data_IF_214619068057
#
_entry.id   IF_214619068057
#
_cell.length_a   1.000
_cell.length_b   1.000
_cell.length_c   1.000
_cell.angle_alpha   90.00
_cell.angle_beta   90.00
_cell.angle_gamma   90.00
#
_symmetry.space_group_name_H-M   'P 1'
#
loop_
_entity.id
_entity.type
_entity.pdbx_description
1 polymer ?
#
# COMPACT_ATOMS: atom_id res chain seq x y z
N UNK A 1 9.74 47.25 37.09
CA UNK A 1 10.33 47.30 35.56
C UNK A 1 9.41 47.89 34.67
N UNK A 2 9.66 48.80 33.98
CA UNK A 2 8.72 49.66 33.50
C UNK A 2 9.26 49.09 31.68
N UNK A 3 8.97 48.46 30.76
CA UNK A 3 10.00 48.12 29.78
C UNK A 3 9.61 49.25 28.35
N UNK A 4 10.48 50.17 28.64
CA UNK A 4 10.82 51.01 27.36
C UNK A 4 11.22 50.39 26.07
N UNK A 5 10.13 50.13 25.00
CA UNK A 5 10.35 49.42 23.70
C UNK A 5 10.69 50.76 23.02
N UNK A 6 11.84 50.22 21.87
CA UNK A 6 12.47 51.83 20.93
C UNK A 6 11.27 51.63 19.92
N UNK A 7 10.58 52.40 19.56
CA UNK A 7 9.93 52.71 18.46
C UNK A 7 10.82 52.74 16.91
N UNK A 8 10.00 51.50 16.23
CA UNK A 8 11.16 51.30 15.36
C UNK A 8 11.31 52.51 14.05
N UNK A 9 12.37 52.62 13.39
CA UNK A 9 12.19 53.49 12.39
C UNK A 9 11.77 53.11 11.31
N UNK A 10 11.40 54.37 10.10
CA UNK A 10 10.54 53.22 9.10
C UNK A 10 11.33 52.28 8.31
N UNK A 11 12.52 52.39 7.95
CA UNK A 11 13.22 51.55 7.23
C UNK A 11 12.96 50.18 8.22
N UNK A 12 13.10 50.14 9.66
CA UNK A 12 12.62 49.01 10.41
C UNK A 12 11.62 48.51 10.24
N UNK A 13 10.38 49.20 10.20
CA UNK A 13 8.93 48.79 10.27
C UNK A 13 9.11 48.29 8.68
N UNK A 14 9.59 48.38 7.63
CA UNK A 14 9.47 47.86 6.58
C UNK A 14 10.18 46.55 6.59
N UNK A 15 11.21 46.26 7.36
CA UNK A 15 12.23 45.39 7.22
C UNK A 15 11.06 43.82 8.21
N UNK A 16 10.44 44.63 9.51
CA UNK A 16 9.80 44.16 10.31
C UNK A 16 8.50 43.42 9.46
N UNK A 17 8.07 43.94 8.41
CA UNK A 17 6.60 43.39 7.49
C UNK A 17 7.32 42.70 6.73
N UNK A 18 8.58 43.09 6.01
CA UNK A 18 8.81 41.63 5.40
C UNK A 18 9.24 40.94 5.95
N UNK A 19 9.81 40.59 6.95
CA UNK A 19 10.34 39.46 7.82
C UNK A 19 8.84 38.35 7.83
N UNK A 20 7.72 39.40 8.57
CA UNK A 20 6.51 38.89 8.87
C UNK A 20 5.73 38.11 7.99
N UNK A 21 6.13 38.97 6.30
CA UNK A 21 5.18 38.18 5.49
C UNK A 21 6.41 36.58 4.74
N UNK A 22 7.57 36.61 4.97
CA UNK A 22 8.38 35.71 5.06
C UNK A 22 8.14 34.67 5.71
N UNK A 23 7.98 35.14 6.75
CA UNK A 23 7.62 33.94 8.33
C UNK A 23 6.20 33.27 7.76
N UNK A 24 5.08 34.31 7.38
CA UNK A 24 3.73 33.63 7.12
C UNK A 24 3.58 32.73 5.74
N UNK A 25 4.31 32.94 5.01
CA UNK A 25 4.56 32.23 3.24
C UNK A 25 4.81 30.93 4.47
N UNK A 26 6.21 30.44 4.87
CA UNK A 26 6.35 29.45 5.27
C UNK A 26 5.95 28.87 6.18
N UNK A 27 5.32 29.37 7.16
CA UNK A 27 3.66 28.75 7.58
C UNK A 27 2.72 27.92 6.82
N UNK A 28 2.42 29.05 6.10
CA UNK A 28 1.56 28.37 5.13
C UNK A 28 2.03 27.39 4.39
N UNK A 29 2.92 27.05 3.37
CA UNK A 29 3.48 26.51 2.82
C UNK A 29 3.91 24.61 3.50
N UNK A 30 4.33 25.14 4.94
CA UNK A 30 4.10 24.21 5.79
C UNK A 30 2.70 23.29 6.10
N UNK A 31 1.75 24.14 6.29
CA UNK A 31 0.51 23.89 6.51
C UNK A 31 0.20 23.32 5.00
N UNK A 32 0.50 23.53 3.75
CA UNK A 32 -0.09 22.50 2.36
C UNK A 32 0.77 21.68 2.38
N UNK A 33 1.91 21.52 2.88
CA UNK A 33 2.67 20.10 2.35
C UNK A 33 2.20 19.24 3.37
N UNK A 34 1.88 19.51 4.47
CA UNK A 34 0.78 19.03 6.17
C UNK A 34 -0.02 18.16 5.34
N UNK A 35 -1.23 19.08 5.00
CA UNK A 35 -2.10 18.74 4.50
C UNK A 35 -2.24 18.14 2.97
N UNK A 36 -1.48 18.01 2.09
CA UNK A 36 -0.74 17.27 0.56
C UNK A 36 -0.43 15.69 1.73
N UNK A 37 0.47 15.90 2.64
CA UNK A 37 0.96 14.59 2.88
C UNK A 37 -0.23 13.87 3.60
N UNK A 38 -0.74 14.39 4.42
CA UNK A 38 -2.39 14.13 5.20
C UNK A 38 -3.26 13.88 4.13
N UNK A 39 -3.47 14.09 2.98
CA UNK A 39 -4.40 13.69 1.97
C UNK A 39 -4.26 12.51 1.21
N UNK A 40 -2.57 12.47 1.42
CA UNK A 40 -2.34 11.32 0.57
C UNK A 40 -2.54 10.13 1.00
N UNK A 41 -2.27 10.29 2.69
CA UNK A 41 -2.49 9.18 3.59
C UNK A 41 -3.78 8.77 3.73
N UNK A 42 -5.18 8.90 3.32
CA UNK A 42 -6.15 8.70 3.39
C UNK A 42 -6.71 8.11 1.85
N UNK A 43 -5.80 8.06 1.47
CA UNK A 43 -6.63 7.33 -0.42
C UNK A 43 -5.55 5.33 0.17
N UNK A 44 -5.36 5.54 1.16
CA UNK A 44 -5.82 3.64 1.52
C UNK A 44 -7.34 3.72 1.42
N UNK A 45 -7.57 3.25 0.04
CA UNK A 45 -9.31 2.47 0.07
C UNK A 45 -8.75 1.52 1.22
N UNK A 46 -9.77 2.07 2.65
CA UNK A 46 -10.08 1.12 3.96
C UNK A 46 -11.50 0.90 2.99
N UNK A 47 -11.66 -0.17 1.82
CA UNK A 47 -12.26 -0.63 1.19
C UNK A 47 -12.97 -1.50 3.53
N UNK A 48 -14.48 -0.17 3.29
CA UNK A 48 -14.68 -0.57 4.73
C UNK A 48 -15.70 -1.77 3.92
N UNK A 49 -15.61 -3.16 4.13
CA UNK A 49 -16.28 -4.51 3.34
C UNK A 49 -17.49 -4.03 4.62
N UNK A 50 -18.20 -3.69 4.60
CA UNK A 50 -19.60 -3.53 5.39
C UNK A 50 -20.21 -4.97 4.86
N UNK A 51 -19.42 -5.87 6.01
CA UNK A 51 -19.71 -7.61 5.58
C UNK A 51 -21.33 -7.84 5.64
N UNK A 52 -21.72 -7.77 4.76
CA UNK A 52 -23.32 -7.86 4.28
C UNK A 52 -23.52 -9.29 4.90
N UNK A 53 -24.44 -9.08 5.97
CA UNK A 53 -24.85 -10.70 6.49
C UNK A 53 -25.87 -11.54 5.81
N UNK A 54 -25.54 -12.69 6.03
CA UNK A 54 -26.69 -13.55 5.61
C UNK A 54 -26.77 -13.71 3.81
N UNK A 55 -25.47 -14.11 3.10
CA UNK A 55 -25.27 -14.71 2.08
C UNK A 55 -25.28 -16.44 2.22
N UNK A 56 -26.33 -17.10 1.69
CA UNK A 56 -26.14 -18.67 1.72
C UNK A 56 -24.75 -19.44 1.40
N UNK A 57 -23.92 -18.11 0.72
CA UNK A 57 -22.39 -19.10 0.59
C UNK A 57 -21.49 -18.66 1.58
N UNK A 58 -22.19 -17.67 2.15
CA UNK A 58 -20.63 -16.90 3.17
C UNK A 58 -21.01 -17.83 4.46
N UNK A 59 -22.79 -18.43 4.57
CA UNK A 59 -22.49 -19.53 5.64
C UNK A 59 -22.19 -20.77 5.56
N UNK A 60 -22.09 -21.52 4.26
CA UNK A 60 -21.76 -22.38 3.61
C UNK A 60 -20.41 -22.57 4.13
N UNK A 61 -19.27 -21.68 3.85
CA UNK A 61 -18.16 -21.10 3.71
C UNK A 61 -17.69 -20.54 5.32
N UNK A 62 -18.17 -20.22 6.13
CA UNK A 62 -18.59 -20.31 7.16
C UNK A 62 -17.89 -21.60 8.62
N UNK A 63 -19.33 -22.64 7.83
CA UNK A 63 -19.09 -24.20 8.27
C UNK A 63 -17.38 -24.72 8.04
N UNK A 64 -17.36 -24.14 6.43
CA UNK A 64 -15.84 -24.93 6.06
C UNK A 64 -15.09 -24.60 6.40
N UNK A 65 -14.77 -23.09 7.02
CA UNK A 65 -13.55 -22.82 6.83
C UNK A 65 -13.24 -22.54 8.30
N UNK A 66 -14.20 -22.80 9.00
CA UNK A 66 -14.32 -23.27 11.15
C UNK A 66 -14.13 -24.35 11.11
N UNK A 67 -14.16 -25.48 9.99
CA UNK A 67 -13.90 -26.49 10.06
C UNK A 67 -12.68 -27.07 10.26
N UNK A 68 -11.52 -26.22 8.86
CA UNK A 68 -10.22 -26.62 8.48
C UNK A 68 -9.81 -26.17 9.67
N UNK A 69 -9.61 -25.49 10.97
CA UNK A 69 -8.51 -25.68 11.93
C UNK A 69 -9.18 -26.27 13.39
N UNK A 70 -10.25 -27.18 13.07
CA UNK A 70 -10.62 -28.11 13.59
C UNK A 70 -10.23 -29.67 12.95
N UNK A 71 -10.62 -29.68 11.73
CA UNK A 71 -9.73 -31.06 11.20
C UNK A 71 -8.50 -31.26 11.00
N UNK A 72 -7.52 -30.04 10.73
CA UNK A 72 -5.79 -30.14 10.64
C UNK A 72 -5.60 -29.80 11.77
N UNK A 73 -4.90 -31.05 12.51
CA UNK A 73 -4.24 -30.33 13.81
C UNK A 73 -3.08 -29.50 13.39
N UNK A 74 -2.27 -29.50 12.10
CA UNK A 74 -1.91 -28.58 11.78
C UNK A 74 -1.88 -26.84 11.43
N UNK A 75 -3.15 -26.78 11.08
CA UNK A 75 -3.64 -25.29 11.02
C UNK A 75 -4.53 -25.17 12.65
N UNK A 76 -4.26 -25.64 13.32
CA UNK A 76 -5.22 -25.03 14.60
C UNK A 76 -4.45 -23.99 15.37
N UNK A 77 -2.95 -23.87 15.42
CA UNK A 77 -2.20 -22.44 15.93
C UNK A 77 -2.03 -21.75 14.94
N UNK A 78 -2.15 -22.14 13.62
CA UNK A 78 -1.70 -20.92 12.19
C UNK A 78 -2.38 -19.59 12.30
N UNK A 79 -1.80 -18.98 12.11
CA UNK A 79 -2.25 -17.88 11.43
C UNK A 79 -2.64 -17.76 10.06
N UNK A 80 -4.30 -17.27 9.88
CA UNK A 80 -4.37 -17.80 8.04
C UNK A 80 -5.58 -16.18 8.21
N UNK A 81 -5.59 -15.94 6.91
CA UNK A 81 -6.11 -14.84 6.00
C UNK A 81 -6.97 -15.22 4.85
N UNK A 82 -8.02 -15.40 4.62
CA UNK A 82 -8.47 -16.52 3.22
C UNK A 82 -9.52 -15.31 3.17
N UNK A 83 -9.40 -14.90 1.48
CA UNK A 83 -9.86 -13.87 1.24
C UNK A 83 -10.32 -14.10 -0.42
N UNK A 84 -11.66 -13.98 -0.62
CA UNK A 84 -12.18 -14.16 -1.75
C UNK A 84 -13.30 -13.01 -2.09
N UNK A 85 -12.56 -12.50 -3.45
CA UNK A 85 -13.73 -11.58 -4.42
C UNK A 85 -14.87 -11.75 -5.47
N UNK A 86 -15.79 -11.82 -4.93
CA UNK A 86 -16.57 -12.14 -5.97
C UNK A 86 -16.32 -10.77 -6.82
N UNK A 87 -16.24 -10.71 -8.15
CA UNK A 87 -16.50 -10.01 -9.42
C UNK A 87 -17.45 -9.49 -9.70
N UNK A 88 -18.45 -10.96 -9.96
CA UNK A 88 -19.92 -10.75 -10.26
C UNK A 88 -20.95 -10.06 -9.32
N UNK A 89 -20.84 -9.90 -8.39
CA UNK A 89 -21.38 -9.96 -6.98
C UNK A 89 -20.72 -7.96 -6.39
N UNK A 90 -19.75 -8.15 -7.10
CA UNK A 90 -18.59 -6.81 -6.35
C UNK A 90 -18.94 -7.00 -4.82
N UNK A 91 -18.48 -8.04 -4.71
CA UNK A 91 -18.67 -8.33 -2.61
C UNK A 91 -16.73 -9.35 -2.98
N UNK A 92 -16.61 -8.56 -1.56
CA UNK A 92 -15.52 -9.48 -0.80
C UNK A 92 -16.05 -10.17 0.37
N UNK A 93 -15.63 -11.69 0.74
CA UNK A 93 -16.11 -12.83 2.12
C UNK A 93 -14.42 -12.49 2.35
N UNK A 94 -13.80 -12.84 3.86
CA UNK A 94 -12.78 -12.91 4.90
C UNK A 94 -13.46 -13.75 5.97
N UNK A 95 -12.21 -14.45 6.16
CA UNK A 95 -12.31 -15.10 7.00
C UNK A 95 -10.52 -15.22 7.81
N UNK A 96 -10.33 -14.71 9.05
CA UNK A 96 -9.04 -14.51 9.50
C UNK A 96 -9.16 -15.72 10.50
N UNK A 97 -8.24 -16.07 11.15
CA UNK A 97 -7.61 -16.63 12.65
C UNK A 97 -5.76 -15.87 13.16
N UNK A 98 -6.31 -15.67 13.81
CA UNK A 98 -4.68 -14.83 14.62
C UNK A 98 -4.00 -13.48 14.23
N UNK A 99 -2.99 -13.66 14.22
CA UNK A 99 -2.25 -12.47 14.40
C UNK A 99 -1.69 -12.14 12.45
N UNK A 100 -3.14 -11.18 11.57
CA UNK A 100 -3.26 -11.59 10.30
C UNK A 100 -2.69 -9.96 9.40
N UNK A 101 -2.23 -9.12 10.38
CA UNK A 101 -1.70 -8.05 10.00
C UNK A 101 -0.41 -7.46 9.00
N UNK A 102 0.45 -8.61 9.25
CA UNK A 102 1.40 -8.49 7.95
C UNK A 102 1.80 -10.35 7.59
N UNK A 103 1.47 -10.92 6.57
CA UNK A 103 1.95 -11.89 5.94
C UNK A 103 3.34 -11.92 4.71
N UNK A 104 4.41 -12.65 5.09
CA UNK A 104 4.79 -13.19 4.17
C UNK A 104 4.62 -13.84 2.40
N UNK A 105 4.91 -12.58 2.12
CA UNK A 105 4.22 -12.13 0.42
C UNK A 105 5.00 -13.98 0.08
N UNK A 106 6.01 -14.23 0.33
CA UNK A 106 6.96 -15.04 -0.39
C UNK A 106 6.90 -15.28 -2.37
N UNK A 107 6.98 -16.09 -2.77
CA UNK A 107 6.63 -16.13 -4.22
C UNK A 107 5.47 -15.46 -4.70
N UNK A 108 4.41 -14.83 -4.16
CA UNK A 108 3.31 -14.17 -4.72
C UNK A 108 3.60 -13.00 -5.21
N UNK A 109 5.21 -12.59 -5.01
CA UNK A 109 5.57 -11.08 -5.11
C UNK A 109 5.54 -10.99 -6.48
N UNK A 110 5.84 -12.22 -7.64
CA UNK A 110 6.34 -12.51 -8.28
C UNK A 110 5.50 -11.85 -9.50
N UNK A 111 4.04 -12.26 -9.35
CA UNK A 111 3.50 -11.75 -9.94
C UNK A 111 3.28 -9.87 -10.12
N UNK A 112 3.21 -9.23 -9.24
CA UNK A 112 3.42 -7.62 -9.09
C UNK A 112 5.09 -7.13 -9.87
N UNK A 113 6.09 -7.92 -10.08
CA UNK A 113 6.88 -8.07 -10.42
C UNK A 113 7.31 -8.15 -11.81
N UNK A 114 6.57 -9.17 -12.35
CA UNK A 114 5.87 -9.12 -13.69
C UNK A 114 5.22 -7.57 -14.04
N UNK A 115 4.09 -7.39 -13.11
CA UNK A 115 2.72 -6.16 -13.49
C UNK A 115 3.73 -4.67 -13.96
N UNK A 116 4.62 -5.23 -12.92
CA UNK A 116 5.65 -3.65 -13.23
C UNK A 116 6.39 -3.34 -14.41
N UNK A 117 7.17 -4.65 -14.70
CA UNK A 117 7.34 -5.18 -16.27
C UNK A 117 7.14 -4.64 -17.15
N UNK A 118 5.80 -5.21 -17.17
CA UNK A 118 4.64 -4.89 -18.03
C UNK A 118 4.21 -3.38 -18.66
N UNK A 119 4.37 -2.64 -17.44
CA UNK A 119 3.79 -1.16 -17.14
C UNK A 119 4.95 -0.25 -17.35
N UNK A 120 5.86 -0.50 -17.47
CA UNK A 120 7.15 -0.04 -18.03
C UNK A 120 7.71 -0.07 -19.45
N UNK A 121 7.35 -1.85 -20.12
CA UNK A 121 7.50 -2.32 -21.63
C UNK A 121 6.47 -3.05 -21.52
N UNK A 122 5.88 -2.65 -22.55
CA UNK A 122 4.48 -3.30 -22.97
C UNK A 122 4.92 -4.44 -23.81
N UNK A 123 6.25 -4.66 -24.65
CA UNK A 123 6.53 -5.65 -25.68
C UNK A 123 7.74 -6.37 -25.02
N UNK A 124 7.47 -7.18 -24.16
CA UNK A 124 8.98 -8.61 -23.80
C UNK A 124 9.50 -8.97 -24.81
N UNK A 125 10.46 -9.01 -25.01
CA UNK A 125 11.33 -9.63 -26.12
C UNK A 125 11.21 -11.21 -25.65
N UNK A 126 11.42 -12.15 -26.37
CA UNK A 126 11.39 -13.02 -26.68
C UNK A 126 12.76 -14.10 -24.98
N UNK A 127 13.63 -13.75 -24.92
CA UNK A 127 14.65 -13.66 -23.48
C UNK A 127 13.51 -13.26 -22.48
N UNK A 128 12.93 -12.47 -22.54
CA UNK A 128 12.03 -11.96 -21.42
C UNK A 128 10.97 -12.76 -21.10
N UNK A 129 10.01 -13.00 -22.07
CA UNK A 129 9.12 -13.81 -22.00
C UNK A 129 9.33 -15.46 -21.28
N UNK A 130 10.77 -16.04 -21.88
CA UNK A 130 11.29 -16.90 -20.97
C UNK A 130 11.88 -16.85 -19.63
N UNK A 131 12.54 -15.93 -19.18
CA UNK A 131 12.85 -15.52 -17.72
C UNK A 131 11.59 -15.46 -17.08
N UNK A 132 10.41 -14.40 -17.58
CA UNK A 132 8.89 -14.65 -17.03
C UNK A 132 8.38 -16.02 -16.64
N UNK A 133 8.43 -16.65 -17.79
CA UNK A 133 7.98 -18.29 -18.27
C UNK A 133 8.39 -18.86 -16.50
N UNK A 134 10.02 -18.99 -16.44
CA UNK A 134 10.42 -19.65 -15.62
C UNK A 134 9.93 -19.38 -13.90
N UNK A 135 10.21 -17.73 -13.91
CA UNK A 135 9.54 -17.15 -12.52
C UNK A 135 8.21 -17.49 -12.27
N UNK A 136 6.92 -17.36 -13.37
CA UNK A 136 6.16 -17.79 -12.68
C UNK A 136 5.72 -18.82 -12.90
N UNK A 137 5.99 -19.80 -13.74
CA UNK A 137 5.62 -21.29 -13.85
C UNK A 137 6.29 -22.01 -12.85
N UNK A 138 7.67 -21.65 -12.37
CA UNK A 138 8.55 -22.84 -11.67
C UNK A 138 8.77 -22.04 -10.57
N UNK A 139 8.09 -20.88 -10.47
CA UNK A 139 8.71 -20.05 -9.19
C UNK A 139 10.02 -19.69 -8.99
N UNK A 140 10.97 -19.99 -10.15
CA UNK A 140 12.12 -19.63 -9.92
C UNK A 140 12.50 -18.09 -9.27
N UNK A 141 13.92 -18.06 -8.28
CA UNK A 141 14.10 -16.63 -7.81
C UNK A 141 15.11 -16.26 -8.66
N UNK A 142 16.40 -17.15 -9.08
CA UNK A 142 16.71 -16.40 -10.43
C UNK A 142 16.35 -15.69 -11.47
N UNK A 143 15.39 -16.49 -11.99
CA UNK A 143 14.70 -15.42 -12.77
C UNK A 143 13.81 -14.28 -12.89
N UNK A 144 13.05 -14.22 -11.08
CA UNK A 144 12.74 -13.05 -10.87
C UNK A 144 13.63 -11.96 -10.57
N UNK A 145 14.64 -12.79 -9.85
CA UNK A 145 15.79 -11.12 -10.05
C UNK A 145 16.52 -10.87 -11.00
N UNK A 146 16.30 -11.34 -12.03
CA UNK A 146 17.02 -11.21 -13.20
C UNK A 146 15.67 -9.98 -13.75
N UNK A 147 14.49 -10.40 -13.43
CA UNK A 147 13.52 -9.51 -13.92
C UNK A 147 12.92 -8.07 -13.26
N UNK A 148 13.75 -8.73 -11.98
CA UNK A 148 13.35 -7.60 -11.04
C UNK A 148 14.63 -6.13 -11.46
N UNK A 149 16.09 -6.64 -11.58
CA UNK A 149 16.91 -5.95 -11.79
C UNK A 149 16.55 -5.11 -13.18
N UNK A 150 15.89 -5.90 -14.35
CA UNK A 150 15.94 -5.41 -15.56
C UNK A 150 14.49 -4.45 -15.32
N UNK A 151 13.51 -4.21 -14.62
CA UNK A 151 12.60 -3.38 -13.94
C UNK A 151 13.15 -2.41 -13.22
N UNK A 152 14.12 -2.61 -12.16
CA UNK A 152 14.89 -1.26 -11.58
C UNK A 152 15.65 -0.43 -12.88
N UNK A 153 16.70 -0.94 -13.72
CA UNK A 153 17.34 -0.34 -14.69
C UNK A 153 16.24 0.22 -15.44
N UNK A 154 15.04 0.26 -15.79
CA UNK A 154 14.11 0.88 -16.55
C UNK A 154 13.30 2.01 -15.84
N UNK A 155 13.77 1.86 -14.89
CA UNK A 155 13.28 3.04 -13.56
C UNK A 155 13.92 4.53 -13.54
N UNK A 156 15.25 3.92 -13.76
CA UNK A 156 16.15 5.08 -13.76
C UNK A 156 16.62 5.46 -15.10
#
# INVERSE_FOLDING_TARGET
MTFHGRRLNRKGKIWLTGFLLIVFSITLLIVEVHHLLHSRSETTTHITTKQAPNSGFSKYMDKKVGKLSQTNTDLKNENFDFTIYDVAKQKTYRWSQGKISQMYTASTVKVPILIGLLHQDAKLTASDKKLVAGMIRQSSNADATAIFKKLVELAD
#
